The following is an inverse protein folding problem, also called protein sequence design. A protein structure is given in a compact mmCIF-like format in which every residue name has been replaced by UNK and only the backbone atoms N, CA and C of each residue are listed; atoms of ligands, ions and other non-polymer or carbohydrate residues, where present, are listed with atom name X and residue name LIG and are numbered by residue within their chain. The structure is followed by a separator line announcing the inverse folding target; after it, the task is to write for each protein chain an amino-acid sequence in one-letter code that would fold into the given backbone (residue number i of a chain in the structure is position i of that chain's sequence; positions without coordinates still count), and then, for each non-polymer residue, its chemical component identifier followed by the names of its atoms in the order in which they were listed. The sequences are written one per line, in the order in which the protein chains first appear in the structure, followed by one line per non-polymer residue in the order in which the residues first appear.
data_IF_219734725644
#
_entry.id   IF_219734725644
#
_cell.length_a   1.000
_cell.length_b   1.000
_cell.length_c   1.000
_cell.angle_alpha   90.00
_cell.angle_beta   90.00
_cell.angle_gamma   90.00
#
_symmetry.space_group_name_H-M   'P 1'
#
loop_
_entity.id
_entity.type
_entity.pdbx_description
1 polymer ?
#
# COMPACT_ATOMS: atom_id res chain seq x y z
N UNK A 1 -2.59 -9.31 1.26
CA UNK A 1 -1.23 -7.94 1.08
C UNK A 1 -0.47 -7.92 2.17
N UNK A 2 -0.66 -7.96 3.11
CA UNK A 2 0.90 -7.93 3.86
C UNK A 2 2.24 -8.95 2.73
N UNK A 3 1.83 -9.79 3.20
CA UNK A 3 2.90 -11.18 2.44
C UNK A 3 3.59 -10.02 0.86
N UNK A 4 2.66 -9.45 0.22
CA UNK A 4 2.80 -8.96 -1.31
C UNK A 4 4.21 -7.80 -0.55
N UNK A 5 3.74 -6.37 0.03
CA UNK A 5 4.70 -5.77 0.97
C UNK A 5 5.76 -6.27 1.33
N UNK A 6 5.58 -7.31 2.09
CA UNK A 6 7.14 -8.20 2.26
C UNK A 6 7.57 -8.42 1.73
N UNK A 7 7.35 -8.98 0.51
CA UNK A 7 7.75 -9.49 -0.54
C UNK A 7 8.71 -8.32 -1.65
N UNK A 8 8.10 -7.23 -1.67
CA UNK A 8 8.63 -6.34 -2.03
C UNK A 8 9.79 -5.34 -1.11
N UNK A 9 9.46 -5.52 -0.10
CA UNK A 9 10.63 -4.84 0.82
C UNK A 9 11.85 -5.99 0.85
N UNK A 10 11.77 -7.12 0.57
CA UNK A 10 12.98 -8.09 0.72
C UNK A 10 13.56 -8.37 -0.51
N UNK A 11 12.79 -7.98 -1.54
CA UNK A 11 13.54 -8.72 -2.73
C UNK A 11 13.14 -7.83 -3.87
N UNK A 12 12.65 -6.85 -3.49
CA UNK A 12 12.01 -5.66 -4.73
C UNK A 12 12.61 -4.72 -4.48
N UNK A 13 12.13 -3.10 -4.70
CA UNK A 13 12.40 -2.07 -4.36
C UNK A 13 11.94 -1.36 -3.20
N UNK A 14 12.30 -1.24 -1.98
CA UNK A 14 11.67 -0.94 -0.74
C UNK A 14 11.43 0.30 -1.16
N UNK A 15 12.55 1.57 -1.62
CA UNK A 15 12.80 2.91 -1.53
C UNK A 15 11.47 3.24 -2.82
N UNK A 16 11.69 2.75 -3.65
CA UNK A 16 10.53 3.09 -4.27
C UNK A 16 8.84 2.77 -4.08
N UNK A 17 8.82 1.53 -2.71
CA UNK A 17 7.65 1.37 -1.95
C UNK A 17 7.57 2.56 -1.07
N UNK A 18 8.34 3.53 -0.08
CA UNK A 18 8.31 4.65 0.42
C UNK A 18 7.95 5.48 -0.07
N UNK A 19 8.70 5.94 -1.09
CA UNK A 19 8.33 7.03 -2.03
C UNK A 19 6.93 6.92 -2.72
N UNK A 20 6.50 6.06 -3.45
CA UNK A 20 4.58 6.05 -3.63
C UNK A 20 4.16 6.05 -2.91
N UNK A 21 3.97 5.54 -1.55
CA UNK A 21 3.55 5.67 -0.11
C UNK A 21 3.34 6.84 -0.11
N UNK A 22 4.37 7.44 0.19
CA UNK A 22 4.49 8.96 0.73
C UNK A 22 3.70 10.27 -0.42
N UNK A 23 3.95 10.28 -1.63
CA UNK A 23 3.55 10.33 -2.18
C UNK A 23 1.78 10.54 -2.71
N UNK A 24 1.26 9.48 -2.48
CA UNK A 24 -0.31 9.14 -2.10
C UNK A 24 -0.67 9.85 -0.61
N UNK A 25 -0.04 9.73 0.24
CA UNK A 25 -0.38 9.85 1.75
C UNK A 25 1.02 10.61 2.67
N UNK A 26 1.19 11.95 1.93
CA UNK A 26 2.23 12.37 2.59
C UNK A 26 2.16 12.34 4.26
N UNK A 27 4.08 12.51 4.45
CA UNK A 27 3.82 11.42 5.62
C UNK A 27 3.48 10.31 6.70
N UNK A 28 2.91 8.88 5.44
CA UNK A 28 2.38 8.41 5.82
C UNK A 28 3.54 7.22 5.82
N UNK A 29 3.67 6.15 6.38
CA UNK A 29 4.42 4.88 6.59
C UNK A 29 3.29 3.83 6.58
N UNK A 30 4.31 2.46 5.60
CA UNK A 30 3.37 1.07 6.10
C UNK A 30 4.93 0.46 6.29
N UNK A 31 4.62 -0.37 7.49
CA UNK A 31 5.34 -1.73 7.79
C UNK A 31 4.53 -2.79 8.09
N UNK A 32 5.47 -4.00 8.13
CA UNK A 32 5.01 -5.26 8.21
C UNK A 32 5.38 -5.62 9.03
N UNK A 33 4.15 -6.11 9.93
CA UNK A 33 4.38 -7.02 11.21
C UNK A 33 3.58 -8.29 11.53
N UNK A 34 4.74 -9.76 11.46
CA UNK A 34 4.53 -10.74 12.03
C UNK A 34 2.93 -10.85 13.06
N UNK A 35 2.19 -11.27 12.83
CA UNK A 35 1.07 -11.52 13.30
C UNK A 35 0.61 -12.72 13.40
N UNK A 36 0.51 -13.62 14.51
CA UNK A 36 0.14 -15.38 14.48
C UNK A 36 0.67 -15.88 13.31
N UNK A 37 2.08 -16.07 12.46
CA UNK A 37 2.48 -16.59 11.42
C UNK A 37 1.65 -16.18 9.55
N UNK A 38 0.91 -14.74 10.54
CA UNK A 38 0.68 -13.81 9.01
C UNK A 38 1.55 -12.56 9.03
N UNK A 39 1.78 -12.07 7.61
CA UNK A 39 1.71 -10.66 7.66
C UNK A 39 0.79 -9.46 7.86
N UNK A 40 0.61 -8.83 8.57
CA UNK A 40 -0.09 -8.08 8.90
C UNK A 40 0.44 -6.60 8.27
N UNK A 41 -0.23 -5.53 7.90
CA UNK A 41 0.11 -4.51 7.35
C UNK A 41 -0.06 -3.38 8.73
N UNK A 42 0.24 -2.53 8.96
CA UNK A 42 0.52 -1.74 9.42
C UNK A 42 0.70 -0.13 9.42
N UNK A 43 -0.24 0.66 8.82
CA UNK A 43 -0.66 2.05 7.92
C UNK A 43 -0.01 2.73 9.64
N UNK A 44 0.58 3.89 9.36
CA UNK A 44 1.15 4.73 10.59
C UNK A 44 0.70 6.35 9.44
N UNK A 45 0.39 7.17 10.25
CA UNK A 45 0.28 9.15 9.28
C UNK A 45 0.58 9.74 10.80
N UNK A 46 0.98 10.82 10.34
CA UNK A 46 1.20 12.18 11.45
C UNK A 46 -0.18 12.56 11.81
N UNK A 47 -0.63 12.66 13.03
CA UNK A 47 -1.95 12.69 13.91
C UNK A 47 -2.89 11.27 14.40
N UNK A 48 -2.06 10.39 13.87
CA UNK A 48 -2.40 8.84 14.29
C UNK A 48 -1.97 8.61 15.97
N UNK A 49 -2.73 8.22 16.25
CA UNK A 49 -2.73 7.80 17.93
C UNK A 49 -2.19 6.57 18.09
N UNK A 50 -2.21 5.65 17.01
CA UNK A 50 -1.61 4.35 16.61
C UNK A 50 -1.39 3.92 15.46
N UNK A 51 -0.27 3.06 14.95
CA UNK A 51 -1.21 2.27 13.52
C UNK A 51 -2.58 2.02 13.34
N UNK A 52 -3.13 1.96 12.29
CA UNK A 52 -3.76 1.24 11.74
C UNK A 52 -3.81 -0.14 10.90
N UNK A 53 -4.40 -0.81 11.37
CA UNK A 53 -4.27 -2.46 10.26
C UNK A 53 -4.87 -2.17 9.29
N UNK A 54 -4.77 -3.21 8.50
CA UNK A 54 -5.92 -3.24 6.69
C UNK A 54 -7.18 -3.12 7.43
N UNK A 55 -7.60 -3.44 8.19
CA UNK A 55 -9.50 -3.69 8.83
C UNK A 55 -9.62 -2.01 9.06
N UNK A 56 -8.88 -0.92 9.58
CA UNK A 56 -9.27 -0.03 9.94
C UNK A 56 -9.01 1.48 8.85
N UNK A 57 -8.61 0.79 7.54
CA UNK A 57 -8.57 1.67 6.34
C UNK A 57 -9.97 1.76 5.92
N UNK A 58 -10.07 2.94 5.29
CA UNK A 58 -10.96 3.17 4.48
C UNK A 58 -10.84 2.19 2.76
N UNK A 59 -11.78 1.46 2.56
CA UNK A 59 -11.55 1.31 1.12
C UNK A 59 -10.55 2.13 0.06
N UNK A 60 -10.63 3.13 -0.07
CA UNK A 60 -9.92 3.95 -0.99
C UNK A 60 -8.50 3.80 -0.34
N UNK A 61 -8.27 3.81 0.62
CA UNK A 61 -6.96 3.85 0.75
C UNK A 61 -6.33 2.24 0.88
N UNK A 62 -7.05 1.40 1.20
CA UNK A 62 -6.59 -0.34 1.57
C UNK A 62 -6.74 -0.97 -0.48
N UNK A 63 -6.81 -0.12 -1.42
CA UNK A 63 -6.91 0.16 -2.91
C UNK A 63 -5.83 0.39 -3.15
N UNK A 64 -5.67 1.84 -2.87
CA UNK A 64 -4.43 2.76 -3.35
C UNK A 64 -3.13 1.61 -2.89
N UNK A 65 -2.78 1.34 -1.57
CA UNK A 65 -1.96 0.38 -1.05
C UNK A 65 -1.96 -0.64 -2.09
N UNK A 66 -3.08 -1.22 -2.51
CA UNK A 66 -2.53 -2.53 -3.56
C UNK A 66 -2.44 -1.99 -4.35
N UNK A 67 -2.32 -1.34 -5.50
CA UNK A 67 -2.09 -0.89 -6.85
C UNK A 67 -0.65 -0.53 -6.51
N UNK A 68 -0.22 -0.31 -5.43
CA UNK A 68 1.51 0.47 -4.93
C UNK A 68 1.99 -1.31 -4.76
N UNK A 69 1.27 -2.06 -4.69
CA UNK A 69 1.94 -3.57 -4.16
C UNK A 69 1.61 -4.02 -5.75
N UNK A 70 0.99 -3.91 -6.23
CA UNK A 70 0.61 -4.50 -7.97
C UNK A 70 1.47 -4.35 -8.48
N UNK A 71 2.14 -2.85 -9.05
CA UNK A 71 3.07 -2.12 -9.52
C UNK A 71 3.97 -2.02 -9.21
N UNK A 72 4.56 -2.12 -7.94
CA UNK A 72 5.95 -2.48 -7.79
C UNK A 72 6.37 -4.44 -7.83
N UNK A 73 5.43 -5.21 -7.91
CA UNK A 73 5.63 -6.59 -7.47
C UNK A 73 7.00 -6.80 -8.28
N UNK A 74 7.90 -7.36 -7.63
CA UNK A 74 9.09 -7.62 -8.24
C UNK A 74 9.15 -8.67 -9.29
N UNK A 75 8.15 -9.11 -9.25
CA UNK A 75 8.25 -10.06 -10.72
C UNK A 75 6.44 -9.75 -11.14
N UNK A 76 6.87 -8.89 -12.54
CA UNK A 76 5.40 -8.25 -13.02
C UNK A 76 4.87 -9.49 -14.09
N UNK A 77 3.55 -9.51 -14.09
CA UNK A 77 3.16 -9.87 -15.10
C UNK A 77 3.64 -9.40 -16.55
N UNK A 78 3.27 -10.59 -17.25
CA UNK A 78 3.50 -9.54 -19.19
C UNK A 78 2.27 -8.82 -19.47
N UNK A 79 1.30 -8.64 -18.85
CA UNK A 79 0.20 -7.85 -18.88
C UNK A 79 -0.34 -8.05 -17.58
N UNK A 80 -0.58 -6.35 -17.31
CA UNK A 80 -1.64 -6.10 -16.09
C UNK A 80 -2.73 -5.21 -16.36
N UNK A 81 -3.91 -5.93 -16.42
CA UNK A 81 -5.06 -4.96 -16.46
C UNK A 81 -5.61 -4.54 -15.10
N UNK A 82 -5.81 -3.59 -14.75
CA UNK A 82 -7.09 -2.56 -13.62
C UNK A 82 -8.48 -2.39 -14.19
N UNK A 83 -9.37 -2.93 -13.65
CA UNK A 83 -10.56 -2.58 -14.19
C UNK A 83 -10.87 -1.91 -13.17
N UNK A 84 -11.69 -0.36 -13.34
CA UNK A 84 -12.21 0.86 -12.90
C UNK A 84 -11.44 0.98 -12.03
N UNK A 85 -10.00 1.43 -11.91
CA UNK A 85 -8.81 1.95 -11.11
C UNK A 85 -10.00 3.49 -10.13
N UNK A 86 -10.06 4.04 -10.63
CA UNK A 86 -11.02 5.01 -10.31
C UNK A 86 -11.80 4.90 -9.26
N UNK A 87 -12.37 3.75 -9.30
CA UNK A 87 -13.75 4.00 -8.37
C UNK A 87 -13.81 4.55 -7.06
N UNK A 88 -13.18 3.78 -5.88
CA UNK A 88 -13.52 4.07 -4.44
C UNK A 88 -12.07 4.94 -4.26
N UNK A 89 -11.69 5.63 -4.80
CA UNK A 89 -10.68 6.52 -4.59
C UNK A 89 -11.05 7.84 -4.15
N UNK A 90 -10.60 8.59 -3.20
CA UNK A 90 -10.25 9.78 -2.87
C UNK A 90 -10.49 10.45 -3.95
N UNK A 91 -10.44 11.57 -4.25
CA UNK A 91 -10.66 12.81 -5.38
C UNK A 91 -9.71 13.33 -5.44
N UNK A 92 -8.82 13.44 -4.30
CA UNK A 92 -7.52 13.99 -4.02
C UNK A 92 -6.60 13.17 -4.53
N UNK A 93 -6.51 12.19 -4.53
CA UNK A 93 -5.77 11.13 -4.88
C UNK A 93 -5.77 11.35 -6.58
N UNK A 94 -6.52 11.68 -7.22
CA UNK A 94 -6.44 12.02 -8.74
C UNK A 94 -5.87 13.09 -8.92
N UNK A 95 -5.29 13.19 -10.28
CA UNK A 95 -4.51 14.43 -10.76
C UNK A 95 -5.80 14.97 -11.62
N UNK A 96 -5.74 16.88 -10.89
CA UNK A 96 -6.69 17.79 -11.48
C UNK A 96 -6.32 17.71 -13.28
#
# INVERSE_FOLDING_TARGET
MGAAWQTILEVGDGDALDVAVDDAFPGATVSIEPDNGRFELQFQQHGLLRPFSQSELSDGTLRYLLWIAALLTPRPPALMVLNEPETSLHPDLLPA
#
